data_IF_625761810804
#
_entry.id   IF_625761810804
#
_cell.length_a   1.000
_cell.length_b   1.000
_cell.length_c   1.000
_cell.angle_alpha   90.00
_cell.angle_beta   90.00
_cell.angle_gamma   90.00
#
_symmetry.space_group_name_H-M   'P 1'
#
loop_
_entity.id
_entity.type
_entity.pdbx_description
1 polymer ?
#
# COMPACT_ATOMS: atom_id res chain seq x y z
N UNK A 1 10.55 21.51 -18.72
CA UNK A 1 12.14 20.60 -19.32
C UNK A 1 12.64 22.35 -20.05
N UNK A 2 13.80 22.71 -19.05
CA UNK A 2 14.55 23.53 -20.06
C UNK A 2 15.16 22.32 -20.74
N UNK A 3 16.02 22.85 -22.17
CA UNK A 3 16.40 22.36 -22.82
C UNK A 3 16.31 20.64 -23.31
N UNK A 4 14.91 20.12 -23.47
CA UNK A 4 14.19 18.93 -24.23
C UNK A 4 14.60 17.84 -23.33
N UNK A 5 15.07 17.72 -22.33
CA UNK A 5 15.56 16.58 -21.63
C UNK A 5 14.40 16.36 -20.61
N UNK A 6 13.55 15.45 -20.26
CA UNK A 6 12.83 14.77 -19.55
C UNK A 6 13.12 14.85 -18.10
N UNK A 7 12.93 15.38 -17.09
CA UNK A 7 13.18 15.02 -15.69
C UNK A 7 12.56 13.44 -15.16
N UNK A 8 13.52 13.28 -14.23
CA UNK A 8 13.55 11.98 -13.93
C UNK A 8 13.60 12.30 -11.88
N UNK A 9 13.04 11.19 -11.06
CA UNK A 9 12.99 10.82 -9.83
C UNK A 9 13.90 9.73 -9.94
N UNK A 10 15.13 9.56 -8.70
CA UNK A 10 16.35 8.82 -8.54
C UNK A 10 15.63 8.48 -6.73
N UNK A 11 15.22 7.09 -6.74
CA UNK A 11 14.82 6.68 -5.19
C UNK A 11 16.09 6.04 -5.28
N UNK A 12 16.78 6.37 -3.94
CA UNK A 12 17.19 5.08 -3.02
C UNK A 12 16.68 4.43 -2.29
N UNK A 13 17.11 3.06 -2.11
CA UNK A 13 16.85 1.96 -1.02
C UNK A 13 17.61 2.23 0.29
N UNK A 14 16.54 2.23 1.38
CA UNK A 14 17.33 2.00 2.88
C UNK A 14 17.82 0.58 2.81
N UNK A 15 19.47 0.74 3.17
CA UNK A 15 20.23 -0.48 3.28
C UNK A 15 19.26 -0.89 4.09
N UNK A 16 19.41 -2.60 4.14
CA UNK A 16 18.26 -3.60 4.90
C UNK A 16 16.95 -3.56 4.88
N UNK A 17 16.24 -2.75 4.27
CA UNK A 17 14.85 -2.65 4.03
C UNK A 17 14.46 -3.73 3.64
N UNK A 18 14.82 -4.08 2.35
CA UNK A 18 14.59 -4.61 0.89
C UNK A 18 15.80 -5.39 1.01
N UNK A 19 15.51 -7.08 0.15
CA UNK A 19 16.51 -7.47 -0.36
C UNK A 19 16.70 -7.42 -2.28
N UNK A 20 17.51 -6.74 -2.89
CA UNK A 20 17.35 -7.07 -4.03
C UNK A 20 16.79 -7.52 -4.92
N UNK A 21 16.49 -9.27 -4.27
CA UNK A 21 15.08 -9.73 -5.06
C UNK A 21 13.86 -8.74 -5.01
N UNK A 22 13.21 -8.74 -3.78
CA UNK A 22 12.12 -8.14 -3.44
C UNK A 22 11.98 -6.48 -4.46
N UNK A 23 13.14 -5.90 -4.25
CA UNK A 23 12.72 -4.62 -5.17
C UNK A 23 13.11 -4.95 -6.39
N UNK A 24 13.61 -5.95 -7.02
CA UNK A 24 13.44 -6.53 -8.34
C UNK A 24 11.56 -6.65 -8.93
N UNK A 25 11.61 -7.94 -7.76
CA UNK A 25 9.55 -7.77 -8.06
C UNK A 25 9.22 -6.88 -7.52
N UNK A 26 9.35 -5.71 -6.96
CA UNK A 26 8.29 -4.61 -7.21
C UNK A 26 8.27 -3.83 -8.70
N UNK A 27 9.74 -4.02 -9.13
CA UNK A 27 9.99 -3.29 -10.28
C UNK A 27 8.96 -4.11 -11.54
N UNK A 28 9.08 -5.79 -11.54
CA UNK A 28 8.46 -6.47 -12.21
C UNK A 28 6.98 -6.08 -12.15
N UNK A 29 6.55 -6.40 -10.58
CA UNK A 29 5.16 -5.60 -10.64
C UNK A 29 4.70 -4.43 -11.06
N UNK A 30 5.66 -3.45 -10.96
CA UNK A 30 5.12 -2.18 -11.92
C UNK A 30 5.05 -2.02 -13.22
N UNK A 31 6.14 -3.26 -13.88
CA UNK A 31 6.04 -3.48 -14.96
C UNK A 31 4.89 -3.85 -15.74
N UNK A 32 4.57 -4.73 -14.79
CA UNK A 32 3.07 -5.56 -15.30
C UNK A 32 2.15 -4.82 -15.38
N UNK A 33 2.13 -3.64 -14.19
CA UNK A 33 0.86 -2.50 -14.41
C UNK A 33 0.79 -1.88 -15.73
N UNK A 34 1.96 -1.37 -15.90
CA UNK A 34 2.01 -0.40 -17.09
C UNK A 34 1.73 -1.11 -18.68
N UNK A 35 2.53 -2.41 -18.83
CA UNK A 35 1.84 -3.35 -19.89
C UNK A 35 0.43 -3.44 -19.68
N UNK A 36 -0.53 -3.30 -18.82
CA UNK A 36 -1.95 -3.85 -18.69
C UNK A 36 -2.41 -2.32 -18.93
N UNK A 37 -1.81 -1.17 -19.07
CA UNK A 37 -2.08 0.43 -19.60
C UNK A 37 -2.53 0.70 -18.01
N UNK A 38 -2.56 0.46 -17.06
CA UNK A 38 -2.85 0.79 -15.28
C UNK A 38 -1.45 2.09 -15.17
N UNK A 39 -1.95 2.92 -15.12
CA UNK A 39 -1.13 4.18 -14.97
C UNK A 39 -0.28 4.24 -14.05
N UNK A 40 0.54 3.08 -13.37
CA UNK A 40 1.70 3.01 -12.26
C UNK A 40 3.20 3.87 -12.84
N UNK A 41 4.08 4.61 -11.92
CA UNK A 41 4.84 5.45 -12.48
C UNK A 41 5.89 4.03 -12.16
N UNK A 42 6.92 3.09 -13.20
CA UNK A 42 7.60 2.32 -12.90
C UNK A 42 9.04 2.83 -13.32
N UNK A 43 9.89 2.05 -12.54
CA UNK A 43 11.62 2.40 -12.68
C UNK A 43 12.42 2.44 -14.51
N UNK A 44 12.38 3.47 -15.22
CA UNK A 44 13.21 2.88 -16.47
C UNK A 44 14.19 1.99 -16.11
N UNK A 45 14.68 1.23 -17.24
CA UNK A 45 15.83 0.25 -17.80
C UNK A 45 16.68 1.03 -18.25
N UNK A 46 17.75 1.04 -17.54
CA UNK A 46 18.84 1.91 -18.00
C UNK A 46 19.71 0.49 -18.42
N UNK A 47 20.76 0.38 -19.05
CA UNK A 47 21.32 -0.58 -19.52
C UNK A 47 20.96 -2.08 -19.42
N UNK A 48 19.72 -2.17 -19.43
CA UNK A 48 18.68 -3.24 -19.59
C UNK A 48 18.20 -3.83 -17.36
N UNK A 49 18.68 -2.80 -16.75
CA UNK A 49 18.53 -2.72 -15.53
C UNK A 49 17.89 -2.44 -14.79
N UNK A 50 16.64 -2.11 -14.10
CA UNK A 50 16.04 -1.56 -13.24
C UNK A 50 16.29 -1.10 -12.13
N UNK A 51 16.87 -1.77 -11.51
CA UNK A 51 17.64 -2.01 -10.15
C UNK A 51 19.44 -1.56 -10.46
N UNK A 52 20.06 -0.43 -9.65
CA UNK A 52 21.91 -0.16 -9.87
C UNK A 52 22.02 -0.23 -8.43
N UNK A 53 23.52 0.05 -8.40
CA UNK A 53 24.43 0.23 -7.35
C UNK A 53 25.04 1.25 -7.15
N UNK A 54 25.33 2.10 -6.40
CA UNK A 54 26.34 3.75 -6.25
C UNK A 54 26.68 3.51 -4.85
N UNK A 55 27.94 3.78 -4.68
CA UNK A 55 28.18 4.32 -3.11
C UNK A 55 27.45 3.50 -2.13
N UNK A 56 27.44 1.83 -2.21
CA UNK A 56 26.51 0.96 -1.29
C UNK A 56 25.15 1.57 -1.05
N UNK A 57 24.78 2.14 -1.87
CA UNK A 57 23.29 1.87 -1.76
C UNK A 57 22.66 1.62 -3.57
N UNK A 58 21.69 0.91 -2.94
CA UNK A 58 20.63 0.43 -3.97
C UNK A 58 20.25 1.52 -4.88
N UNK A 59 19.82 2.00 -5.61
CA UNK A 59 18.65 2.91 -6.34
C UNK A 59 18.01 2.49 -7.86
N UNK A 60 17.14 3.18 -8.34
CA UNK A 60 16.22 3.16 -9.30
C UNK A 60 15.96 4.25 -9.81
N UNK A 61 15.19 4.49 -10.95
CA UNK A 61 15.29 5.73 -11.41
C UNK A 61 14.14 5.62 -12.26
N UNK A 62 12.91 6.64 -11.81
CA UNK A 62 11.37 7.10 -12.98
C UNK A 62 11.61 8.23 -13.28
N UNK A 63 10.59 8.07 -14.29
CA UNK A 63 10.19 9.02 -14.90
C UNK A 63 9.19 10.23 -13.88
N UNK A 64 10.17 11.53 -13.86
CA UNK A 64 9.20 11.88 -13.13
C UNK A 64 7.84 12.40 -13.66
N UNK A 65 6.24 12.23 -13.03
CA UNK A 65 5.22 12.45 -12.85
C UNK A 65 4.27 13.77 -12.56
N UNK A 66 3.94 14.65 -13.20
CA UNK A 66 3.56 15.76 -12.62
C UNK A 66 2.21 15.33 -12.48
N UNK A 67 1.10 16.25 -11.37
CA UNK A 67 -0.45 15.78 -10.86
C UNK A 67 -0.53 16.54 -9.62
N UNK A 68 -1.42 16.66 -8.72
CA UNK A 68 -1.73 17.29 -7.71
C UNK A 68 -2.60 16.05 -6.62
N UNK A 69 -2.47 16.14 -5.22
CA UNK A 69 -3.27 14.92 -4.37
C UNK A 69 -4.74 15.16 -4.96
N UNK A 70 -5.00 13.88 -5.27
CA UNK A 70 -6.65 14.34 -5.54
C UNK A 70 -7.57 14.03 -4.21
N UNK A 71 -8.60 15.21 -4.65
CA UNK A 71 -9.41 15.52 -4.04
C UNK A 71 -10.55 14.69 -3.43
N UNK A 72 -10.46 13.64 -2.49
CA UNK A 72 -11.18 12.68 -2.29
C UNK A 72 -12.64 12.97 -1.58
N UNK A 73 -13.18 14.39 -1.63
CA UNK A 73 -14.75 15.15 -1.67
C UNK A 73 -15.58 14.83 -3.28
N UNK A 74 -14.59 14.78 -4.22
CA UNK A 74 -14.70 15.01 -5.60
C UNK A 74 -15.78 13.57 -5.89
N UNK A 75 -16.96 12.92 -6.24
CA UNK A 75 -17.26 11.76 -6.66
C UNK A 75 -16.45 11.13 -7.59
N UNK A 76 -16.29 12.20 -8.70
CA UNK A 76 -15.97 11.41 -10.01
C UNK A 76 -14.33 11.00 -9.33
N UNK A 77 -13.65 11.80 -8.80
CA UNK A 77 -12.18 11.60 -8.90
C UNK A 77 -12.23 9.96 -8.27
N UNK A 78 -13.10 9.74 -6.83
CA UNK A 78 -13.18 8.50 -6.15
C UNK A 78 -13.40 7.48 -7.14
N UNK A 79 -14.27 7.51 -8.75
CA UNK A 79 -14.49 6.35 -9.06
C UNK A 79 -13.68 5.89 -10.10
N UNK A 80 -12.68 7.00 -10.26
CA UNK A 80 -11.90 7.08 -11.37
C UNK A 80 -10.68 6.21 -10.51
N UNK A 81 -10.24 6.80 -8.81
CA UNK A 81 -9.08 6.08 -8.09
C UNK A 81 -9.90 4.54 -8.24
N UNK A 82 -11.15 4.17 -8.02
CA UNK A 82 -11.75 2.75 -8.00
C UNK A 82 -11.46 2.14 -9.08
N UNK A 83 -11.90 2.37 -10.00
CA UNK A 83 -11.61 1.85 -11.56
C UNK A 83 -10.33 1.39 -11.52
N UNK A 84 -9.19 2.43 -11.48
CA UNK A 84 -8.30 2.06 -11.52
C UNK A 84 -7.42 0.96 -10.80
N UNK A 85 -7.78 1.03 -9.15
CA UNK A 85 -7.53 0.23 -8.15
C UNK A 85 -7.87 -1.09 -8.23
N UNK A 86 -9.27 -1.22 -9.34
CA UNK A 86 -9.89 -2.52 -9.80
C UNK A 86 -8.56 -3.14 -10.81
N UNK A 87 -8.26 -2.47 -11.74
CA UNK A 87 -7.22 -3.10 -12.59
C UNK A 87 -6.07 -3.46 -12.08
N UNK A 88 -5.46 -2.72 -11.30
CA UNK A 88 -4.11 -3.05 -10.33
C UNK A 88 -4.41 -4.59 -9.33
N UNK A 89 -5.33 -4.65 -8.99
CA UNK A 89 -5.53 -5.85 -8.28
C UNK A 89 -6.22 -6.92 -9.20
N UNK A 90 -6.91 -6.29 -10.69
CA UNK A 90 -6.87 -7.46 -11.47
C UNK A 90 -5.50 -8.28 -11.91
N UNK A 91 -4.42 -7.16 -12.31
CA UNK A 91 -2.88 -7.68 -12.59
C UNK A 91 -2.44 -8.39 -11.59
N UNK A 92 -2.60 -7.95 -10.06
CA UNK A 92 -2.31 -8.45 -8.83
C UNK A 92 -2.97 -9.70 -9.06
N UNK A 93 -3.52 -10.32 -9.41
CA UNK A 93 -4.49 -11.37 -8.71
C UNK A 93 -3.99 -12.86 -9.38
N UNK A 94 -3.04 -12.48 -10.60
CA UNK A 94 -2.66 -12.94 -11.76
C UNK A 94 -1.47 -14.42 -11.30
N UNK A 95 -1.08 -13.57 -9.95
CA UNK A 95 0.15 -14.38 -9.68
C UNK A 95 0.79 -13.80 -8.44
N UNK A 96 0.90 -14.78 -7.01
CA UNK A 96 1.31 -14.08 -6.15
C UNK A 96 2.89 -13.46 -6.35
N UNK A 97 3.26 -13.02 -5.08
CA UNK A 97 4.36 -12.45 -4.48
C UNK A 97 5.50 -13.59 -4.55
N UNK A 98 6.80 -13.93 -4.72
CA UNK A 98 7.12 -14.78 -4.19
C UNK A 98 8.47 -14.58 -2.88
N UNK A 99 8.95 -13.13 -2.92
CA UNK A 99 10.16 -12.40 -2.09
C UNK A 99 9.42 -11.42 -1.42
N UNK A 100 7.76 -10.90 -1.22
CA UNK A 100 7.53 -9.64 -0.88
C UNK A 100 6.68 -10.75 -0.30
N UNK A 101 6.10 -9.83 1.03
CA UNK A 101 5.42 -10.74 2.41
C UNK A 101 3.86 -9.92 1.93
N UNK A 102 3.20 -10.70 3.12
CA UNK A 102 1.49 -10.25 3.52
C UNK A 102 1.36 -8.85 4.40
N UNK A 103 0.20 -8.51 3.95
CA UNK A 103 -0.49 -7.88 5.49
C UNK A 103 -1.03 -8.57 6.35
N UNK A 104 -0.05 -9.20 7.52
CA UNK A 104 -0.32 -10.27 8.38
C UNK A 104 -0.41 -9.93 9.78
N UNK A 105 -1.05 -10.64 10.99
CA UNK A 105 -0.35 -10.09 12.17
C UNK A 105 0.93 -10.44 12.49
N UNK A 106 1.17 -11.73 12.11
CA UNK A 106 2.96 -11.45 12.28
C UNK A 106 3.79 -10.58 11.92
N UNK A 107 3.77 -9.78 10.36
CA UNK A 107 4.82 -8.84 10.10
C UNK A 107 4.00 -7.57 10.44
N UNK A 108 3.00 -7.12 10.97
CA UNK A 108 2.17 -6.03 10.99
C UNK A 108 1.77 -5.57 12.20
N UNK A 109 1.83 -6.37 13.07
CA UNK A 109 1.60 -6.39 14.77
C UNK A 109 2.66 -7.11 15.48
N UNK A 110 3.15 -8.45 15.10
CA UNK A 110 3.94 -9.42 16.33
C UNK A 110 5.35 -8.58 16.13
N UNK A 111 6.10 -8.76 15.31
CA UNK A 111 7.39 -8.21 14.74
C UNK A 111 7.38 -6.96 14.97
N UNK A 112 6.88 -5.71 14.86
CA UNK A 112 6.87 -4.16 14.88
C UNK A 112 6.62 -4.22 16.52
N UNK A 113 5.81 -4.79 17.16
CA UNK A 113 5.86 -4.78 18.66
C UNK A 113 7.07 -5.29 19.50
N UNK A 114 7.37 -6.64 19.68
CA UNK A 114 8.32 -6.55 19.67
C UNK A 114 9.67 -6.47 19.58
N UNK A 115 10.09 -5.57 18.50
CA UNK A 115 11.14 -4.61 18.05
C UNK A 115 10.90 -3.63 18.79
N UNK A 116 9.97 -2.86 18.91
CA UNK A 116 9.92 -1.70 19.99
C UNK A 116 10.25 -1.70 21.08
N UNK A 117 9.97 -2.71 21.65
CA UNK A 117 9.82 -3.59 23.14
C UNK A 117 11.61 -4.17 23.91
N UNK A 118 12.26 -4.66 22.28
CA UNK A 118 13.60 -4.68 22.62
C UNK A 118 14.00 -4.08 22.53
N UNK A 119 14.20 -2.93 21.88
CA UNK A 119 14.93 -1.70 21.65
C UNK A 119 14.32 -0.51 22.56
N UNK A 120 13.22 -0.58 23.33
CA UNK A 120 12.98 0.32 24.12
C UNK A 120 12.54 1.43 23.94
N UNK A 121 11.82 1.46 22.64
CA UNK A 121 11.26 2.88 21.75
C UNK A 121 9.78 3.11 22.43
N UNK A 122 9.32 2.75 23.07
CA UNK A 122 8.16 2.78 24.33
C UNK A 122 8.80 3.72 25.61
N UNK A 123 7.95 4.92 26.06
CA UNK A 123 8.26 5.22 27.20
C UNK A 123 7.80 4.40 28.32
N UNK A 124 8.80 3.74 29.17
CA UNK A 124 8.67 3.15 30.98
C UNK A 124 6.98 3.22 30.92
N UNK A 125 6.66 4.75 31.22
CA UNK A 125 5.32 4.89 31.84
C UNK A 125 4.22 4.62 31.41
N UNK A 126 4.21 4.23 29.92
CA UNK A 126 3.11 4.27 28.67
C UNK A 126 3.31 2.50 28.58
N UNK A 127 4.43 2.14 28.33
CA UNK A 127 4.93 0.95 28.22
C UNK A 127 4.09 -0.40 28.37
N UNK A 128 3.53 -0.72 29.42
CA UNK A 128 3.05 -1.73 29.81
C UNK A 128 1.10 -1.50 29.28
N UNK A 129 0.79 -0.11 29.57
CA UNK A 129 -0.56 0.03 29.02
C UNK A 129 -0.84 -0.43 27.39
N UNK A 130 0.34 -0.05 26.78
CA UNK A 130 1.04 0.03 25.37
C UNK A 130 0.68 -1.43 24.94
N UNK A 131 1.86 -2.02 25.35
CA UNK A 131 1.92 -3.39 25.40
C UNK A 131 0.43 -4.00 25.55
N UNK A 132 0.02 -4.51 26.69
CA UNK A 132 -1.32 -4.64 26.89
C UNK A 132 -2.22 -4.06 25.77
N UNK A 133 -2.22 -2.79 25.47
CA UNK A 133 -3.29 -2.82 24.28
C UNK A 133 -3.30 -3.28 22.95
N UNK A 134 -1.82 -3.31 22.65
CA UNK A 134 -1.21 -4.47 21.11
C UNK A 134 -1.80 -5.69 21.62
N UNK A 135 -1.65 -6.65 22.39
CA UNK A 135 -1.70 -8.12 22.52
C UNK A 135 -3.04 -8.27 22.32
N UNK A 136 -4.03 -7.33 23.67
CA UNK A 136 -5.85 -7.21 22.90
C UNK A 136 -6.05 -7.57 21.45
N UNK A 137 -5.64 -6.22 21.59
CA UNK A 137 -5.81 -6.53 19.76
C UNK A 137 -5.75 -7.37 18.59
N UNK A 138 -4.53 -7.86 18.59
CA UNK A 138 -3.61 -8.97 18.18
C UNK A 138 -4.71 -10.38 18.30
N UNK A 139 -4.97 -10.55 19.49
CA UNK A 139 -6.08 -11.58 20.07
C UNK A 139 -7.51 -11.39 19.46
N UNK A 140 -8.07 -10.16 19.40
CA UNK A 140 -9.21 -9.70 18.71
C UNK A 140 -9.20 -10.22 17.13
N UNK A 141 -8.32 -9.31 16.99
CA UNK A 141 -7.98 -10.06 14.79
C UNK A 141 -8.09 -11.00 15.02
N UNK A 142 -7.11 -11.92 15.47
CA UNK A 142 -6.91 -13.15 15.66
C UNK A 142 -8.16 -14.12 15.73
N UNK A 143 -9.03 -13.99 16.57
CA UNK A 143 -10.17 -14.31 17.50
C UNK A 143 -11.62 -14.13 16.11
N UNK A 144 -11.70 -12.63 15.65
CA UNK A 144 -12.47 -12.40 14.07
C UNK A 144 -12.12 -13.57 13.25
N UNK A 145 -10.91 -13.27 12.67
CA UNK A 145 -10.39 -14.63 11.51
C UNK A 145 -10.98 -15.81 11.46
N UNK A 146 -10.57 -15.69 13.10
CA UNK A 146 -11.37 -17.37 13.62
C UNK A 146 -12.54 -18.16 13.64
N UNK A 147 -13.39 -16.60 14.19
CA UNK A 147 -14.67 -16.99 14.13
C UNK A 147 -15.91 -16.91 12.68
N UNK A 148 -14.39 -15.92 12.25
CA UNK A 148 -15.36 -16.32 10.67
C UNK A 148 -14.65 -17.44 9.30
N UNK A 149 -13.98 -17.66 10.21
CA UNK A 149 -13.50 -19.68 9.38
C UNK A 149 -14.79 -20.35 10.17
N UNK A 150 -15.37 -20.23 10.99
CA UNK A 150 -16.23 -20.83 12.08
C UNK A 150 -17.75 -21.13 10.85
N UNK A 151 -17.85 -19.79 11.03
CA UNK A 151 -19.42 -18.93 10.43
C UNK A 151 -19.85 -19.47 9.21
N UNK A 152 -18.74 -20.07 8.05
CA UNK A 152 -18.84 -20.09 6.94
C UNK A 152 -17.96 -19.30 5.75
N UNK A 153 -17.91 -17.86 6.61
CA UNK A 153 -17.15 -16.65 6.16
C UNK A 153 -16.04 -17.21 5.88
N UNK A 154 -15.08 -17.44 4.58
CA UNK A 154 -14.06 -17.63 4.52
C UNK A 154 -13.00 -16.42 3.79
N UNK A 155 -12.92 -16.01 5.40
CA UNK A 155 -11.89 -15.12 5.62
C UNK A 155 -10.36 -15.96 5.18
N UNK A 156 -10.56 -17.40 5.52
CA UNK A 156 -9.55 -18.03 5.02
C UNK A 156 -9.09 -17.68 3.41
N UNK A 157 -10.45 -17.95 2.65
CA UNK A 157 -10.76 -17.47 1.23
C UNK A 157 -10.73 -16.39 0.85
N UNK A 158 -10.36 -14.94 1.63
CA UNK A 158 -9.61 -13.81 0.81
C UNK A 158 -8.49 -13.79 0.30
N UNK A 159 -8.73 -13.94 -1.04
CA UNK A 159 -7.85 -14.20 -2.41
C UNK A 159 -6.90 -13.02 -1.68
N UNK A 160 -5.79 -13.68 -1.15
CA UNK A 160 -4.57 -12.58 -1.05
C UNK A 160 -3.94 -12.27 -2.39
N UNK A 161 -3.71 -10.70 -3.20
CA UNK A 161 -3.40 -10.34 -4.20
C UNK A 161 -2.21 -9.13 -4.00
N UNK A 162 -1.37 -9.49 -5.09
CA UNK A 162 -0.35 -7.86 -4.92
C UNK A 162 -1.33 -6.81 -5.33
N UNK A 163 -1.15 -5.93 -3.81
CA UNK A 163 -1.72 -4.38 -4.34
C UNK A 163 -0.77 -4.08 -3.86
N UNK A 164 -0.76 -2.04 -4.23
CA UNK A 164 0.30 -1.40 -4.24
C UNK A 164 0.58 -1.56 -2.74
N UNK A 165 -0.26 -1.91 -1.84
CA UNK A 165 0.38 -1.90 -0.46
C UNK A 165 0.06 -0.30 0.54
N UNK A 166 0.85 0.60 0.16
CA UNK A 166 0.35 2.32 0.48
C UNK A 166 -0.35 3.01 0.11
N UNK A 167 -1.91 2.68 -0.31
CA UNK A 167 -2.47 3.41 -1.38
C UNK A 167 -3.02 4.43 -0.93
N UNK A 168 -2.20 5.21 -0.14
CA UNK A 168 -2.74 6.43 0.67
C UNK A 168 -3.02 7.85 -0.47
N UNK A 169 -3.77 9.25 -0.38
CA UNK A 169 -3.80 9.99 -1.43
C UNK A 169 -2.19 10.71 -1.88
N UNK A 170 -1.38 10.51 -1.03
CA UNK A 170 0.06 10.78 -1.05
C UNK A 170 0.54 10.05 -2.57
N UNK A 171 0.66 9.20 -2.79
CA UNK A 171 0.73 8.00 -4.17
C UNK A 171 -0.01 8.45 -4.79
N UNK A 172 -0.69 9.28 -4.81
CA UNK A 172 -1.64 9.29 -5.82
C UNK A 172 -1.52 10.40 -6.85
N UNK A 173 -0.83 10.99 -7.84
CA UNK A 173 -1.10 12.04 -8.34
C UNK A 173 -1.77 12.08 -9.15
N UNK A 174 -2.59 13.15 -9.13
CA UNK A 174 -4.17 13.37 -9.92
C UNK A 174 -3.85 14.60 -11.14
N UNK A 175 -3.98 14.16 -12.44
CA UNK A 175 -4.41 14.97 -13.52
C UNK A 175 -5.52 15.10 -13.65
N UNK A 176 -6.44 16.58 -14.39
CA UNK A 176 -7.47 16.62 -14.75
C UNK A 176 -8.05 15.79 -15.36
N UNK A 177 -9.31 15.26 -15.59
CA UNK A 177 -9.60 14.66 -16.65
C UNK A 177 -9.46 14.95 -18.27
N UNK A 178 -9.48 16.28 -18.57
CA UNK A 178 -9.34 17.04 -19.81
C UNK A 178 -8.77 17.53 -20.40
N UNK A 179 -7.59 17.30 -19.42
CA UNK A 179 -6.09 17.51 -19.96
C UNK A 179 -5.52 16.29 -20.62
N UNK A 180 -4.00 15.90 -21.49
CA UNK A 180 -3.42 14.81 -22.08
C UNK A 180 -2.85 13.72 -20.59
N UNK A 181 -3.46 12.60 -20.72
CA UNK A 181 -2.62 12.08 -19.35
C UNK A 181 -3.82 11.97 -18.69
N UNK A 182 -5.08 12.72 -18.50
CA UNK A 182 -5.46 12.79 -17.10
C UNK A 182 -5.79 11.42 -16.26
N UNK A 183 -6.76 11.78 -15.26
CA UNK A 183 -6.65 10.48 -14.21
C UNK A 183 -5.64 10.78 -13.15
N UNK A 184 -5.75 9.42 -12.18
CA UNK A 184 -4.66 8.59 -11.10
C UNK A 184 -3.53 8.60 -12.13
N UNK A 185 -2.25 8.98 -11.39
CA UNK A 185 -1.18 8.02 -11.39
C UNK A 185 -0.92 7.72 -10.25
N UNK A 186 -0.32 6.27 -10.14
CA UNK A 186 0.27 5.44 -8.83
C UNK A 186 1.68 5.41 -8.94
N UNK A 187 2.00 5.93 -8.03
CA UNK A 187 3.54 5.98 -7.65
C UNK A 187 3.88 5.33 -6.59
N UNK A 188 5.38 5.39 -6.19
CA UNK A 188 5.45 4.75 -4.77
C UNK A 188 5.21 3.05 -4.96
N UNK A 189 5.58 2.21 -5.39
CA UNK A 189 5.15 1.09 -5.00
C UNK A 189 6.09 0.11 -3.65
N UNK A 190 6.91 0.72 -2.90
CA UNK A 190 7.34 0.25 -1.99
C UNK A 190 7.29 -0.65 -0.82
N UNK A 191 5.47 -0.59 -0.31
CA UNK A 191 5.21 -1.53 0.07
C UNK A 191 4.68 -2.45 -0.13
N UNK A 192 4.39 -2.68 -1.78
CA UNK A 192 3.45 -3.65 -2.10
C UNK A 192 3.78 -4.72 -1.92
N UNK A 193 2.78 -5.40 -1.49
CA UNK A 193 2.60 -6.95 -0.49
C UNK A 193 1.34 -7.80 -0.96
N UNK A 194 1.45 -8.92 -0.15
CA UNK A 194 -0.33 -9.60 -0.73
C UNK A 194 -1.01 -9.31 0.43
N UNK A 195 -2.32 -9.27 0.04
CA UNK A 195 -3.31 -8.77 0.70
C UNK A 195 -5.00 -8.89 0.50
N UNK A 196 -5.83 -8.81 1.23
CA UNK A 196 -6.98 -8.46 0.49
C UNK A 196 -7.33 -6.83 -0.14
N UNK A 197 -8.10 -6.96 -0.86
CA UNK A 197 -8.12 -5.81 -1.93
C UNK A 197 -8.64 -4.58 -1.05
N UNK A 198 -9.03 -4.60 0.08
CA UNK A 198 -9.97 -3.64 0.60
C UNK A 198 -8.63 -2.72 1.10
N UNK A 199 -7.24 -3.44 1.58
CA UNK A 199 -6.20 -3.01 1.90
C UNK A 199 -5.94 -1.55 0.81
N UNK A 200 -6.07 -1.52 -0.02
CA UNK A 200 -5.53 -0.20 -0.87
C UNK A 200 -7.22 0.74 -0.67
N UNK A 201 -8.02 0.34 -0.47
CA UNK A 201 -9.47 1.27 -0.38
C UNK A 201 -9.81 1.78 0.66
N UNK A 202 -9.08 1.51 2.18
CA UNK A 202 -9.59 1.69 2.99
C UNK A 202 -8.95 3.09 3.53
N UNK A 203 -7.42 3.13 3.20
CA UNK A 203 -6.03 4.09 2.97
C UNK A 203 -6.73 5.30 2.51
N UNK A 204 -7.84 5.24 1.46
CA UNK A 204 -8.49 6.46 0.76
C UNK A 204 -9.45 7.63 1.85
N UNK A 205 -9.94 6.45 2.87
CA UNK A 205 -11.30 7.36 3.73
C UNK A 205 -10.34 8.51 4.47
N UNK A 206 -11.07 9.52 4.67
CA UNK A 206 -10.87 10.25 5.80
C UNK A 206 -12.69 11.06 6.17
N UNK A 207 -12.21 11.95 7.00
CA UNK A 207 -13.48 12.34 7.69
C UNK A 207 -14.23 12.03 8.76
N UNK A 208 -15.78 11.95 8.61
CA UNK A 208 -15.90 11.26 9.67
C UNK A 208 -16.77 9.65 9.29
N UNK A 209 -17.73 9.07 10.12
CA UNK A 209 -17.97 7.73 9.86
C UNK A 209 -19.34 8.04 8.55
N UNK A 210 -19.62 8.64 8.39
CA UNK A 210 -20.78 9.17 6.94
C UNK A 210 -19.72 9.30 5.48
N UNK A 211 -18.99 10.47 6.00
CA UNK A 211 -17.84 10.98 4.88
C UNK A 211 -17.21 9.57 4.13
N UNK A 212 -16.81 8.79 5.15
CA UNK A 212 -16.17 7.62 4.93
C UNK A 212 -16.97 6.36 4.51
N UNK A 213 -18.51 6.15 4.73
CA UNK A 213 -19.25 5.39 3.96
C UNK A 213 -19.48 6.05 2.52
N UNK A 214 -19.51 7.13 2.22
CA UNK A 214 -19.86 7.59 1.27
C UNK A 214 -18.73 7.76 0.42
N UNK A 215 -17.59 8.01 0.55
CA UNK A 215 -16.14 7.88 -0.18
C UNK A 215 -15.74 6.34 -0.62
N UNK A 216 -16.58 5.64 0.08
CA UNK A 216 -16.17 4.29 0.24
C UNK A 216 -17.26 3.54 -0.95
N UNK A 217 -18.13 3.87 -0.64
CA UNK A 217 -19.47 3.46 -1.80
C UNK A 217 -19.16 4.07 -3.36
N UNK A 218 -18.12 5.37 -3.53
CA UNK A 218 -17.95 5.86 -4.49
C UNK A 218 -16.60 5.17 -5.61
N UNK A 219 -15.74 4.71 -4.61
CA UNK A 219 -14.89 3.76 -5.01
C UNK A 219 -15.18 2.61 -5.30
N UNK A 220 -15.92 1.93 -4.40
CA UNK A 220 -16.63 0.52 -4.73
C UNK A 220 -17.61 0.62 -6.12
N UNK A 221 -17.87 2.04 -6.33
CA UNK A 221 -19.18 1.50 -7.77
C UNK A 221 -18.24 1.96 -8.94
N UNK A 222 -17.14 2.64 -8.87
CA UNK A 222 -15.77 2.48 -9.64
C UNK A 222 -15.58 1.38 -9.57
N UNK A 223 -14.72 0.59 -8.71
CA UNK A 223 -14.26 -0.61 -8.92
C UNK A 223 -14.78 -1.76 -9.92
N UNK A 224 -16.19 -2.10 -9.07
CA UNK A 224 -17.32 -2.77 -9.98
C UNK A 224 -17.39 -2.49 -11.40
N UNK A 225 -16.64 -1.91 -11.79
CA UNK A 225 -16.66 -1.56 -13.31
C UNK A 225 -15.90 -2.15 -14.04
N UNK A 226 -14.65 -2.58 -13.58
CA UNK A 226 -13.79 -3.84 -14.28
C UNK A 226 -13.21 -5.06 -12.86
N UNK A 227 -13.77 -5.21 -11.89
CA UNK A 227 -13.67 -6.38 -11.17
C UNK A 227 -14.92 -6.21 -10.21
N UNK A 228 -15.41 -7.71 -9.88
CA UNK A 228 -16.26 -7.61 -8.52
C UNK A 228 -15.26 -7.31 -7.28
N UNK A 229 -16.17 -6.43 -5.84
CA UNK A 229 -15.45 -6.70 -5.06
C UNK A 229 -16.23 -7.31 -3.75
N UNK A 230 -15.25 -8.21 -3.47
CA UNK A 230 -15.78 -8.95 -2.37
C UNK A 230 -16.22 -7.76 -1.00
N UNK A 231 -17.06 -8.18 -1.15
CA UNK A 231 -18.13 -6.71 0.70
C UNK A 231 -17.79 -7.48 1.81
N UNK A 232 -17.52 -8.90 1.71
CA UNK A 232 -17.26 -9.36 3.04
C UNK A 232 -15.34 -8.59 3.74
N UNK A 233 -14.76 -8.37 2.55
CA UNK A 233 -13.05 -7.42 2.73
C UNK A 233 -13.78 -6.39 3.78
N UNK A 234 -14.91 -5.32 3.49
CA UNK A 234 -15.34 -4.16 4.54
C UNK A 234 -15.51 -4.82 6.01
N UNK A 235 -15.29 -5.93 6.34
CA UNK A 235 -14.95 -6.30 8.05
C UNK A 235 -13.85 -6.30 7.95
N UNK A 236 -12.72 -6.53 7.49
CA UNK A 236 -11.58 -6.59 7.62
C UNK A 236 -10.79 -4.65 7.98
N UNK A 237 -11.42 -3.61 7.38
CA UNK A 237 -10.85 -2.50 7.52
C UNK A 237 -10.29 -2.14 8.46
N UNK A 238 -11.43 -2.45 10.02
CA UNK A 238 -10.74 -2.00 11.42
C UNK A 238 -9.79 -3.19 11.93
N UNK A 239 -9.30 -4.07 11.55
CA UNK A 239 -8.56 -5.40 11.17
C UNK A 239 -6.94 -4.47 10.90
N UNK A 240 -7.31 -4.00 9.65
CA UNK A 240 -6.11 -3.99 8.82
C UNK A 240 -5.50 -2.75 9.14
N UNK A 241 -6.27 -1.50 9.54
CA UNK A 241 -6.17 -0.43 9.96
C UNK A 241 -5.86 -0.17 11.66
N UNK A 242 -5.71 -1.38 12.09
CA UNK A 242 -4.99 -1.61 13.79
C UNK A 242 -3.71 -2.07 13.35
N UNK A 243 -3.83 -3.36 12.66
CA UNK A 243 -2.34 -3.71 12.02
C UNK A 243 -1.23 -2.77 11.35
N UNK A 244 -1.87 -1.74 10.90
CA UNK A 244 -1.12 -0.59 10.52
C UNK A 244 -0.87 0.41 11.45
N UNK A 245 -1.54 0.74 12.46
CA UNK A 245 -1.23 1.62 13.55
C UNK A 245 0.00 1.18 14.06
N UNK A 246 0.41 -0.33 14.31
CA UNK A 246 1.46 -0.85 14.94
C UNK A 246 2.19 -1.28 14.24
N UNK A 247 2.53 -1.38 13.26
CA UNK A 247 3.53 -1.38 11.91
C UNK A 247 3.96 -0.18 11.95
N UNK A 248 3.16 0.90 12.14
CA UNK A 248 3.87 2.37 11.66
C UNK A 248 4.74 2.52 12.79
N UNK A 249 4.26 2.45 14.22
CA UNK A 249 4.95 2.74 15.31
C UNK A 249 6.30 2.36 15.12
N UNK A 250 6.25 1.11 14.35
CA UNK A 250 7.90 0.51 14.75
C UNK A 250 8.43 1.44 13.33
N UNK A 251 7.38 1.84 12.20
CA UNK A 251 8.20 2.03 10.90
C UNK A 251 8.84 3.41 11.60
N UNK A 252 7.94 4.62 12.48
CA UNK A 252 8.47 5.76 12.99
C UNK A 252 10.24 5.23 13.90
N UNK A 253 9.65 4.95 14.59
CA UNK A 253 10.67 4.32 15.69
C UNK A 253 11.74 3.85 15.05
N UNK A 254 12.42 3.22 14.12
CA UNK A 254 13.18 2.29 13.35
C UNK A 254 13.84 3.82 12.09
N UNK A 255 13.13 5.05 12.10
CA UNK A 255 13.90 6.19 11.27
C UNK A 255 13.97 7.39 12.51
N UNK A 256 13.70 6.95 13.55
CA UNK A 256 13.84 8.55 14.75
C UNK A 256 15.22 8.76 14.26
N UNK A 257 16.48 8.41 14.04
CA UNK A 257 17.61 8.97 14.34
C UNK A 257 17.94 9.34 12.23
N UNK A 258 17.04 9.21 11.71
CA UNK A 258 17.39 9.79 10.01
C UNK A 258 17.69 10.97 9.85
N UNK A 259 18.88 10.99 9.45
CA UNK A 259 19.25 12.78 9.20
C UNK A 259 18.07 13.25 8.51
N UNK A 260 17.63 14.51 8.38
CA UNK A 260 16.85 15.31 8.23
C UNK A 260 17.08 15.86 6.55
#
# INVERSE_FOLDING_TARGET
PVDGHSAVVVKFYRPGRWSDAQILEEHAFAAELMAAEVPAVGPLALHGQTLHQHGGFAFSVSPRRGGRRPELDDAEVLEWIGRFLARIHTVGARQPFEHRGAVDIATFAQEPMDWLLAHQMIPLDVQGAWQKACVSAIDLIAGYAALARAGGQNLSETRLIRLHGDCYPGNILWTPTDLPGGGPHFVDLDDARSGPAVQDLWMLLSGDRAQQQNQLGQLVDGYEQFREFDRDELALIEPLRTLRLIHYSAWLARRWDDPA
#
